data_IF_036455662488
#
_entry.id   IF_036455662488
#
_cell.length_a   1.000
_cell.length_b   1.000
_cell.length_c   1.000
_cell.angle_alpha   90.00
_cell.angle_beta   90.00
_cell.angle_gamma   90.00
#
_symmetry.space_group_name_H-M   'P 1'
#
loop_
_entity.id
_entity.type
_entity.pdbx_description
1 polymer ?
#
# COMPACT_ATOMS: atom_id res chain seq x y z
N UNK A 1 0.13 12.91 3.13
CA UNK A 1 -1.00 12.09 3.84
C UNK A 1 -1.67 12.61 5.15
N UNK A 2 -0.68 13.27 6.39
CA UNK A 2 -0.81 13.33 6.84
C UNK A 2 -1.85 15.08 6.97
N UNK A 3 -0.96 15.38 5.98
CA UNK A 3 -1.75 17.06 5.87
C UNK A 3 -3.46 16.79 5.40
N UNK A 4 -3.46 16.30 3.99
CA UNK A 4 -4.47 16.05 3.98
C UNK A 4 -5.89 15.02 4.60
N UNK A 5 -5.18 14.56 6.12
CA UNK A 5 -6.39 14.39 7.01
C UNK A 5 -6.15 15.33 7.57
N UNK A 6 -5.29 16.20 7.83
CA UNK A 6 -5.38 17.49 9.14
C UNK A 6 -4.79 16.68 10.50
N UNK A 7 -3.85 15.68 10.13
CA UNK A 7 -3.49 15.04 11.11
C UNK A 7 -1.78 15.22 11.63
N UNK A 8 -1.28 16.27 10.78
CA UNK A 8 0.17 16.26 11.24
C UNK A 8 0.59 16.38 12.74
N UNK A 9 0.05 17.28 13.88
CA UNK A 9 0.71 16.91 14.88
C UNK A 9 0.39 15.48 15.46
N UNK A 10 -0.52 15.11 15.17
CA UNK A 10 -0.56 13.28 15.75
C UNK A 10 0.73 12.61 14.94
N UNK A 11 1.13 12.78 13.54
CA UNK A 11 2.06 11.82 13.00
C UNK A 11 1.51 10.38 12.43
N UNK A 12 0.32 10.41 12.75
CA UNK A 12 0.15 8.98 12.26
C UNK A 12 -1.84 8.92 11.63
N UNK A 13 -2.19 7.97 11.07
CA UNK A 13 -3.68 8.12 10.96
C UNK A 13 -4.38 7.04 11.47
N UNK A 14 -5.56 7.21 11.79
CA UNK A 14 -6.61 6.36 12.75
C UNK A 14 -7.46 6.11 11.76
N UNK A 15 -8.66 5.15 12.30
CA UNK A 15 -9.31 4.59 11.04
C UNK A 15 -10.27 5.12 10.93
N UNK A 16 -10.73 6.36 11.30
CA UNK A 16 -11.60 7.56 11.25
C UNK A 16 -11.37 8.38 9.88
N UNK A 17 -10.02 8.85 10.20
CA UNK A 17 -9.36 9.72 9.34
C UNK A 17 -9.33 9.39 8.10
N UNK A 18 -8.67 7.57 8.07
CA UNK A 18 -8.37 6.87 6.79
C UNK A 18 -9.83 6.93 6.12
N UNK A 19 -10.78 6.50 7.09
CA UNK A 19 -12.05 6.49 5.70
C UNK A 19 -12.66 7.66 5.45
N UNK A 20 -12.37 8.98 6.40
CA UNK A 20 -12.41 10.13 5.78
C UNK A 20 -11.84 11.13 5.13
N UNK A 21 -10.94 10.31 4.51
CA UNK A 21 -9.66 10.68 3.51
C UNK A 21 -10.05 10.97 2.28
N UNK A 22 -10.03 12.45 2.07
CA UNK A 22 -10.18 13.17 0.78
C UNK A 22 -9.90 12.07 -0.65
N UNK A 23 -11.02 11.77 -0.97
CA UNK A 23 -11.01 10.81 -2.36
C UNK A 23 -10.48 11.66 -3.44
N UNK A 24 -10.49 12.35 -3.85
CA UNK A 24 -9.57 13.23 -5.12
C UNK A 24 -7.94 13.41 -4.64
N UNK A 25 -7.33 13.96 -3.23
CA UNK A 25 -6.10 13.26 -2.85
C UNK A 25 -5.32 12.34 -3.18
N UNK A 26 -6.43 10.88 -2.59
CA UNK A 26 -6.20 9.56 -2.52
C UNK A 26 -5.97 9.24 -4.00
N UNK A 27 -6.89 9.85 -4.79
CA UNK A 27 -6.95 9.27 -6.65
C UNK A 27 -5.76 10.10 -7.10
N UNK A 28 -5.10 11.33 -6.74
CA UNK A 28 -4.00 12.13 -7.23
C UNK A 28 -2.94 11.25 -7.16
N UNK A 29 -3.12 11.04 -5.36
CA UNK A 29 -1.63 10.10 -5.33
C UNK A 29 -1.73 8.86 -5.78
N UNK A 30 -2.43 8.14 -6.28
CA UNK A 30 -2.66 6.94 -6.66
C UNK A 30 -2.11 7.14 -8.53
N UNK A 31 -2.69 7.77 -9.32
CA UNK A 31 -2.23 8.41 -10.28
C UNK A 31 -0.90 8.74 -10.65
N UNK A 32 -0.60 9.87 -9.43
CA UNK A 32 0.66 10.12 -9.78
C UNK A 32 1.77 8.55 -9.72
N UNK A 33 1.83 7.95 -8.78
CA UNK A 33 2.48 6.84 -8.84
C UNK A 33 2.74 5.83 -9.05
N UNK A 34 1.22 5.78 -10.18
CA UNK A 34 1.04 4.83 -11.45
C UNK A 34 1.72 5.21 -12.21
N UNK A 35 1.53 6.80 -12.96
CA UNK A 35 2.02 7.15 -14.35
C UNK A 35 3.58 7.17 -14.30
N UNK A 36 4.93 7.45 -13.21
CA UNK A 36 5.85 7.80 -13.35
C UNK A 36 6.38 6.61 -12.64
N UNK A 37 5.78 5.62 -12.49
CA UNK A 37 6.59 4.49 -11.99
C UNK A 37 6.48 2.79 -13.05
N UNK A 38 5.77 3.27 -14.05
CA UNK A 38 4.94 2.41 -14.89
C UNK A 38 4.06 1.24 -14.63
N UNK A 39 3.12 1.62 -13.49
CA UNK A 39 2.49 1.15 -13.42
C UNK A 39 3.15 -0.17 -12.08
N UNK A 40 4.29 0.28 -11.52
CA UNK A 40 4.66 -0.63 -10.76
C UNK A 40 4.25 -0.08 -8.94
N UNK A 41 3.96 1.34 -8.62
CA UNK A 41 3.36 1.62 -7.44
C UNK A 41 1.71 2.12 -7.82
N UNK A 42 2.00 2.22 -6.68
CA UNK A 42 -0.20 2.97 -6.51
C UNK A 42 -1.18 1.96 -5.32
N UNK A 43 -1.93 2.61 -4.90
CA UNK A 43 -2.82 2.25 -4.12
C UNK A 43 -3.47 1.15 -4.99
N UNK A 44 -3.93 1.15 -6.05
CA UNK A 44 -4.39 0.58 -6.96
C UNK A 44 -3.91 -0.68 -7.81
N UNK A 45 -2.61 -0.68 -7.46
CA UNK A 45 -1.74 -1.71 -7.74
C UNK A 45 -1.56 -2.69 -6.61
N UNK A 46 -1.53 -2.38 -5.63
CA UNK A 46 -1.56 -3.09 -4.15
C UNK A 46 -2.97 -3.42 -3.67
N UNK A 47 -3.75 -3.09 -4.13
CA UNK A 47 -5.42 -3.35 -4.20
C UNK A 47 -5.66 -4.30 -5.33
N UNK A 48 -5.09 -4.43 -7.02
CA UNK A 48 -4.77 -5.50 -7.25
C UNK A 48 -4.29 -6.95 -7.31
N UNK A 49 -2.67 -6.54 -6.62
CA UNK A 49 -2.70 -7.36 -6.22
C UNK A 49 -2.96 -8.46 -4.67
N UNK A 50 -3.44 -7.38 -3.97
CA UNK A 50 -4.29 -7.90 -2.49
C UNK A 50 -5.43 -9.04 -3.08
N UNK A 51 -5.83 -8.44 -4.37
CA UNK A 51 -7.03 -9.92 -4.69
C UNK A 51 -6.90 -10.76 -5.31
N UNK A 52 -5.61 -10.25 -6.07
CA UNK A 52 -5.15 -11.41 -6.60
C UNK A 52 -4.59 -13.09 -5.75
N UNK A 53 -4.07 -12.50 -4.48
CA UNK A 53 -3.76 -13.42 -3.72
C UNK A 53 -4.51 -13.92 -2.70
N UNK A 54 -5.94 -13.63 -3.12
CA UNK A 54 -7.05 -14.10 -2.20
C UNK A 54 -7.20 -13.53 -0.94
N UNK A 55 -7.05 -11.94 -0.81
CA UNK A 55 -6.55 -11.35 0.88
C UNK A 55 -6.08 -11.79 1.74
N UNK A 56 -5.06 -12.97 1.07
CA UNK A 56 -3.66 -13.16 2.41
C UNK A 56 -2.94 -11.98 2.54
N UNK A 57 -2.44 -11.65 3.65
CA UNK A 57 -1.95 -10.98 4.18
C UNK A 57 0.01 -11.27 4.37
N UNK A 58 0.10 -12.63 4.23
CA UNK A 58 1.11 -13.15 4.09
C UNK A 58 1.82 -12.89 2.91
N UNK A 59 0.80 -13.71 1.81
CA UNK A 59 0.98 -13.74 0.60
C UNK A 59 1.33 -12.69 -0.44
N UNK A 60 0.40 -11.24 0.29
CA UNK A 60 0.51 -9.73 0.07
C UNK A 60 2.24 -8.86 0.01
N UNK A 61 2.15 -9.08 1.48
CA UNK A 61 3.43 -8.85 2.06
C UNK A 61 4.19 -9.32 1.73
N UNK A 62 4.54 -10.22 1.07
CA UNK A 62 5.55 -10.89 0.24
C UNK A 62 5.61 -10.34 -1.41
N UNK A 63 4.22 -10.37 -1.88
CA UNK A 63 4.25 -9.70 -3.47
C UNK A 63 4.67 -8.52 -3.57
N UNK A 64 4.37 -7.74 -2.51
CA UNK A 64 5.08 -6.43 -2.50
C UNK A 64 5.91 -5.88 -2.01
N UNK A 65 6.65 -6.91 -1.73
CA UNK A 65 8.37 -6.97 -0.70
C UNK A 65 8.42 -6.35 0.56
N UNK A 66 7.44 -5.66 1.26
CA UNK A 66 7.38 -5.61 2.65
C UNK A 66 7.81 -7.07 3.46
N UNK A 67 8.09 -8.12 3.35
CA UNK A 67 8.52 -9.21 3.91
C UNK A 67 9.06 -9.69 2.63
N UNK A 68 10.16 -10.64 3.31
CA UNK A 68 11.20 -11.66 2.69
C UNK A 68 10.66 -13.35 3.14
N UNK A 69 10.47 -13.81 2.15
CA UNK A 69 10.22 -15.34 2.51
C UNK A 69 11.76 -15.97 3.14
N UNK A 70 11.89 -16.43 4.05
CA UNK A 70 12.87 -17.23 4.43
C UNK A 70 12.95 -18.07 3.67
N UNK A 71 13.77 -18.44 2.84
CA UNK A 71 14.29 -19.51 1.89
C UNK A 71 15.28 -20.30 2.85
N UNK A 72 15.29 -21.12 3.71
CA UNK A 72 16.32 -21.97 4.33
C UNK A 72 16.79 -22.67 2.87
N UNK A 73 17.77 -22.24 1.93
CA UNK A 73 18.52 -22.89 1.32
C UNK A 73 19.13 -24.06 2.22
N UNK A 74 18.41 -25.47 2.30
CA UNK A 74 19.00 -26.92 2.55
C UNK A 74 20.25 -26.99 1.97
N UNK A 75 21.34 -26.17 2.54
CA UNK A 75 22.96 -26.99 2.46
C UNK A 75 22.76 -28.28 3.02
N UNK A 76 22.28 -28.65 2.54
CA UNK A 76 23.24 -29.98 2.47
C UNK A 76 24.07 -30.71 1.26
#
# INVERSE_FOLDING_TARGET
>A
MLKAALREKQGWLNDESIKNFPCTDLRTIDQLWVKYTNGRFGFSVQKRIWFSVGKDYGKFAVSVGWRKTFRLILLI
#
